data_IF_199566131926
#
_entry.id   IF_199566131926
#
_cell.length_a   1.000
_cell.length_b   1.000
_cell.length_c   1.000
_cell.angle_alpha   90.00
_cell.angle_beta   90.00
_cell.angle_gamma   90.00
#
_symmetry.space_group_name_H-M   'P 1'
#
loop_
_entity.id
_entity.type
_entity.pdbx_description
1 polymer ?
#
# COMPACT_ATOMS: atom_id res chain seq x y z
N UNK A 1 -5.13 -21.05 10.79
CA UNK A 1 -3.87 -21.73 10.77
C UNK A 1 -3.24 -21.16 9.59
N UNK A 2 -2.69 -20.02 9.60
CA UNK A 2 -1.34 -19.50 8.65
C UNK A 2 -0.94 -21.18 7.95
N UNK A 3 -0.94 -21.21 7.00
CA UNK A 3 -0.14 -22.82 6.52
C UNK A 3 0.90 -22.03 6.14
N UNK A 4 1.87 -22.17 6.57
CA UNK A 4 3.35 -21.52 6.22
C UNK A 4 3.98 -21.75 4.82
N UNK A 5 4.00 -21.48 3.66
CA UNK A 5 4.74 -21.82 2.69
C UNK A 5 6.41 -22.27 2.75
N UNK A 6 6.32 -23.18 1.92
CA UNK A 6 7.22 -24.37 2.23
C UNK A 6 8.55 -23.28 1.26
N UNK A 7 9.97 -22.88 1.82
CA UNK A 7 10.82 -22.12 0.85
C UNK A 7 10.42 -22.83 -0.59
N UNK A 8 10.09 -21.61 -1.86
CA UNK A 8 10.45 -22.30 -2.71
C UNK A 8 8.84 -22.85 -3.49
N UNK A 9 7.86 -22.77 -2.42
CA UNK A 9 6.61 -22.82 -3.24
C UNK A 9 5.83 -21.47 -3.41
N UNK A 10 5.11 -21.35 -4.09
CA UNK A 10 3.94 -20.58 -4.74
C UNK A 10 2.52 -20.49 -4.39
N UNK A 11 1.80 -19.93 -3.78
CA UNK A 11 0.43 -20.01 -3.89
C UNK A 11 -0.37 -19.49 -5.03
N UNK A 12 -0.76 -20.12 -5.81
CA UNK A 12 -1.77 -20.08 -7.01
C UNK A 12 -2.81 -19.02 -6.51
N UNK A 13 -3.10 -17.80 -7.01
CA UNK A 13 -3.99 -17.21 -7.18
C UNK A 13 -4.91 -16.33 -8.03
N UNK A 14 -6.30 -16.89 -8.59
CA UNK A 14 -6.80 -16.55 -9.03
C UNK A 14 -7.03 -14.55 -8.91
N UNK A 15 -6.79 -14.05 -9.85
CA UNK A 15 -7.20 -12.54 -9.80
C UNK A 15 -7.79 -12.06 -10.50
N UNK A 16 -8.92 -10.98 -10.40
CA UNK A 16 -9.90 -10.69 -11.19
C UNK A 16 -10.15 -9.15 -10.73
N UNK A 17 -10.24 -8.59 -11.92
CA UNK A 17 -10.05 -6.92 -11.67
C UNK A 17 -8.98 -6.31 -10.71
N UNK A 18 -7.83 -6.87 -10.74
CA UNK A 18 -6.43 -6.59 -9.59
C UNK A 18 -6.77 -6.97 -8.44
N UNK A 19 -8.02 -7.77 -7.98
CA UNK A 19 -7.97 -8.52 -6.80
C UNK A 19 -7.88 -9.83 -6.46
N UNK A 20 -7.34 -10.42 -5.68
CA UNK A 20 -7.03 -11.79 -5.32
C UNK A 20 -8.34 -12.63 -4.85
N UNK A 21 -8.71 -13.38 -5.48
CA UNK A 21 -10.52 -14.15 -5.07
C UNK A 21 -10.04 -15.60 -5.07
N UNK A 22 -10.73 -16.10 -3.96
CA UNK A 22 -10.77 -17.05 -3.50
C UNK A 22 -9.84 -17.81 -2.10
N UNK A 23 -9.93 -18.83 -1.85
CA UNK A 23 -9.04 -19.32 -0.38
C UNK A 23 -8.00 -18.41 -0.16
N UNK A 24 -6.56 -18.55 -1.18
CA UNK A 24 -5.40 -17.28 -1.44
C UNK A 24 -5.76 -15.98 -1.42
N UNK A 25 -7.22 -15.39 -2.06
CA UNK A 25 -7.54 -14.18 -2.30
C UNK A 25 -6.86 -13.19 -1.15
N UNK A 26 -7.34 -13.64 0.17
CA UNK A 26 -7.18 -12.38 1.17
C UNK A 26 -6.20 -12.75 1.52
N UNK A 27 -5.19 -13.91 1.73
CA UNK A 27 -3.68 -13.77 1.81
C UNK A 27 -2.79 -12.71 0.58
N UNK A 28 -3.42 -13.07 -0.46
CA UNK A 28 -3.15 -12.21 -1.68
C UNK A 28 -3.03 -10.66 -1.14
N UNK A 29 -3.97 -10.49 -1.43
CA UNK A 29 -4.72 -9.20 -0.56
C UNK A 29 -3.65 -8.11 0.61
N UNK A 30 -3.90 -9.16 1.63
CA UNK A 30 -2.67 -8.83 2.33
C UNK A 30 -1.65 -8.52 2.25
N UNK A 31 -0.73 -9.50 1.83
CA UNK A 31 0.59 -9.19 1.35
C UNK A 31 0.63 -7.60 0.29
N UNK A 32 -0.47 -7.45 -0.67
CA UNK A 32 -0.20 -6.38 -1.20
C UNK A 32 -0.13 -5.05 -0.65
N UNK A 33 -1.47 -4.98 0.92
CA UNK A 33 -1.16 -3.68 1.58
C UNK A 33 0.34 -3.78 2.48
N UNK A 34 1.07 -5.12 2.62
CA UNK A 34 2.47 -5.32 3.03
C UNK A 34 3.32 -4.35 2.00
N UNK A 35 3.30 -4.84 0.64
CA UNK A 35 4.06 -4.13 -0.09
C UNK A 35 3.99 -2.63 -0.51
N UNK A 36 2.59 -2.47 -0.12
CA UNK A 36 2.59 -1.07 0.03
C UNK A 36 2.99 -0.23 0.66
N UNK A 37 3.27 -0.60 1.92
CA UNK A 37 3.96 0.06 3.34
C UNK A 37 5.26 0.27 3.15
N UNK A 38 6.06 -1.07 2.09
CA UNK A 38 7.27 -1.28 1.96
C UNK A 38 7.89 -0.42 1.30
N UNK A 39 7.22 -0.21 -0.52
CA UNK A 39 7.61 0.33 -1.33
C UNK A 39 7.29 1.75 -1.68
N UNK A 40 6.20 2.30 -0.87
CA UNK A 40 5.73 3.64 -1.42
C UNK A 40 5.68 4.23 0.15
N UNK A 41 6.03 5.07 -0.53
CA UNK A 41 6.18 6.70 0.18
C UNK A 41 4.94 6.63 0.68
N UNK A 42 4.41 7.55 1.65
CA UNK A 42 3.05 7.95 1.93
C UNK A 42 2.33 9.08 0.99
N UNK A 43 3.07 10.13 0.80
CA UNK A 43 3.06 11.03 0.34
C UNK A 43 2.89 11.10 -1.51
N UNK A 44 3.05 9.80 -2.03
CA UNK A 44 2.77 9.60 -3.21
C UNK A 44 1.21 8.99 -3.70
N UNK A 45 0.29 10.24 -3.75
CA UNK A 45 -1.39 10.09 -3.87
C UNK A 45 -1.51 9.09 -5.12
N UNK A 46 -0.57 9.31 -6.08
CA UNK A 46 -0.60 8.26 -7.49
C UNK A 46 0.49 6.89 -7.45
N UNK A 47 -0.53 6.06 -7.03
CA UNK A 47 1.07 4.26 -7.21
C UNK A 47 1.11 4.26 -8.68
N UNK A 48 0.49 4.64 -9.72
CA UNK A 48 0.85 4.81 -11.30
C UNK A 48 1.77 5.40 -11.26
N UNK A 49 2.27 6.67 -10.85
CA UNK A 49 3.15 7.14 -10.80
C UNK A 49 4.50 7.00 -10.31
N UNK A 50 4.39 5.98 -9.77
CA UNK A 50 6.03 5.46 -9.44
C UNK A 50 6.91 5.10 -10.28
N UNK A 51 8.26 5.43 -10.21
CA UNK A 51 9.34 4.86 -10.97
C UNK A 51 8.90 3.13 -11.37
N UNK A 52 9.05 2.42 -12.77
CA UNK A 52 8.65 1.67 -13.29
C UNK A 52 9.95 0.27 -12.47
N UNK A 53 10.75 1.12 -12.19
CA UNK A 53 11.55 0.48 -11.28
C UNK A 53 11.31 -0.50 -9.91
N UNK A 54 10.49 0.71 -9.02
CA UNK A 54 9.79 0.11 -8.06
C UNK A 54 8.51 -0.50 -8.05
N UNK A 55 7.61 -0.34 -9.50
CA UNK A 55 6.66 -1.31 -9.75
C UNK A 55 7.06 -2.28 -10.21
N UNK A 56 8.28 -2.88 -10.52
CA UNK A 56 8.72 -4.10 -10.70
C UNK A 56 9.10 -4.82 -9.88
N UNK A 57 9.92 -3.99 -8.63
CA UNK A 57 9.86 -4.56 -7.36
C UNK A 57 9.21 -4.90 -6.97
N UNK A 58 7.85 -4.45 -6.51
CA UNK A 58 6.40 -4.91 -6.17
C UNK A 58 6.02 -5.56 -6.40
N UNK A 59 6.09 -6.11 -7.70
CA UNK A 59 5.36 -7.40 -8.51
C UNK A 59 6.44 -8.51 -8.37
N UNK A 60 7.56 -8.29 -8.62
CA UNK A 60 8.80 -9.39 -7.90
C UNK A 60 8.64 -9.98 -6.70
N UNK A 61 8.27 -9.17 -5.45
CA UNK A 61 7.62 -9.42 -4.08
C UNK A 61 6.76 -10.14 -3.83
N UNK A 62 5.28 -9.66 -4.93
CA UNK A 62 4.26 -10.62 -4.87
C UNK A 62 4.47 -11.95 -5.64
N UNK A 63 5.19 -12.10 -6.75
CA UNK A 63 5.48 -13.05 -7.26
C UNK A 63 6.99 -14.03 -6.30
N UNK A 64 7.55 -13.66 -5.46
CA UNK A 64 7.98 -14.38 -4.89
C UNK A 64 7.37 -14.95 -4.23
N UNK A 65 6.15 -15.32 -3.65
CA UNK A 65 4.62 -15.74 -3.09
C UNK A 65 3.90 -16.80 -3.40
N UNK A 66 3.49 -15.66 -4.71
CA UNK A 66 1.92 -15.83 -5.76
C UNK A 66 2.32 -16.30 -6.78
N UNK A 67 1.88 -16.88 -7.44
CA UNK A 67 1.73 -17.27 -8.78
C UNK A 67 0.25 -17.03 -8.95
N UNK A 68 0.14 -16.00 -10.61
CA UNK A 68 -1.41 -15.58 -11.42
C UNK A 68 -1.14 -15.35 -12.86
N UNK A 69 -2.13 -15.64 -13.36
CA UNK A 69 -2.27 -15.52 -14.69
C UNK A 69 -1.35 -14.12 -15.31
N UNK A 70 -0.39 -13.60 -15.19
CA UNK A 70 -0.18 -11.90 -15.75
C UNK A 70 -0.08 -11.97 -16.79
N UNK A 71 -0.81 -10.59 -16.95
CA UNK A 71 -0.87 -10.08 -18.13
C UNK A 71 -1.12 -8.76 -18.22
N UNK A 72 -0.64 -7.71 -18.97
CA UNK A 72 -0.66 -6.39 -19.12
C UNK A 72 -1.83 -5.10 -18.53
N UNK A 73 -2.80 -5.90 -19.44
CA UNK A 73 -4.18 -5.86 -18.63
C UNK A 73 -4.00 -5.81 -17.04
N UNK A 74 -3.86 -7.13 -16.78
CA UNK A 74 -4.21 -7.42 -14.97
C UNK A 74 -2.97 -6.49 -14.05
N UNK A 75 -1.84 -6.02 -14.95
CA UNK A 75 -0.51 -5.49 -14.12
C UNK A 75 -1.29 -4.29 -13.95
N UNK A 76 -2.22 -3.41 -14.82
CA UNK A 76 -2.81 -2.17 -14.80
C UNK A 76 -4.15 -1.90 -13.64
N UNK A 77 -4.52 -3.72 -13.83
CA UNK A 77 -5.52 -2.89 -13.07
C UNK A 77 -5.70 -3.61 -11.41
N UNK A 78 -4.21 -4.74 -11.44
CA UNK A 78 -3.71 -4.25 -9.68
C UNK A 78 -2.99 -3.59 -9.49
N UNK A 79 -2.08 -2.33 -10.22
CA UNK A 79 -1.56 -1.12 -9.97
C UNK A 79 -2.74 -0.15 -9.41
N UNK A 80 -3.73 -0.13 -10.29
CA UNK A 80 -5.31 0.51 -9.61
C UNK A 80 -5.76 -0.03 -8.27
N UNK A 81 -5.97 -0.92 -8.15
CA UNK A 81 -6.40 -1.57 -6.34
C UNK A 81 -5.32 -1.33 -5.68
N UNK A 82 -4.00 -1.31 -6.04
CA UNK A 82 -2.66 -0.61 -4.64
C UNK A 82 -3.08 0.69 -4.94
N UNK A 83 -3.36 1.41 -5.93
CA UNK A 83 -3.36 2.76 -5.58
C UNK A 83 -4.68 3.27 -4.80
N UNK A 84 -6.06 2.15 -4.74
CA UNK A 84 -6.78 2.57 -4.01
C UNK A 84 -6.44 2.30 -2.59
N UNK A 85 -5.69 1.29 -2.45
CA UNK A 85 -5.52 0.35 -1.02
C UNK A 85 -4.33 1.73 -0.31
N UNK A 86 -3.23 2.15 -1.11
CA UNK A 86 -2.84 3.55 -0.41
C UNK A 86 -3.36 4.77 -0.27
N UNK A 87 -4.50 4.97 -1.22
CA UNK A 87 -5.39 6.17 -0.62
C UNK A 87 -5.85 5.60 0.93
N UNK A 88 -6.41 4.90 1.22
CA UNK A 88 -7.32 4.62 1.45
C UNK A 88 -6.11 4.18 3.32
N UNK A 89 -5.34 3.62 3.05
CA UNK A 89 -4.21 3.73 4.16
C UNK A 89 -3.96 4.72 4.19
N UNK A 90 -3.31 5.81 3.81
CA UNK A 90 -3.12 7.56 3.94
C UNK A 90 -4.31 8.22 4.30
N UNK A 91 -5.63 7.64 4.25
CA UNK A 91 -7.29 8.46 4.61
C UNK A 91 -6.91 7.89 6.15
N UNK A 92 -6.93 6.48 6.24
CA UNK A 92 -6.83 6.18 7.89
C UNK A 92 -6.02 6.49 8.94
N UNK A 93 -4.84 6.43 8.51
CA UNK A 93 -3.41 7.93 8.78
C UNK A 93 -4.04 8.89 9.54
N UNK A 94 -4.72 9.44 8.34
CA UNK A 94 -5.26 11.17 8.89
C UNK A 94 -6.37 11.03 9.53
N UNK A 95 -7.22 10.29 9.46
CA UNK A 95 -8.39 10.45 10.53
C UNK A 95 -8.04 9.47 12.31
N UNK A 96 -7.10 8.73 12.24
CA UNK A 96 -7.06 8.28 13.26
C UNK A 96 -6.07 8.59 14.08
N UNK A 97 -4.97 9.49 13.39
CA UNK A 97 -3.75 9.91 14.09
C UNK A 97 -3.34 11.27 14.00
N UNK A 98 -3.84 12.35 12.39
CA UNK A 98 -4.07 13.50 12.27
C UNK A 98 -4.75 14.57 13.12
N UNK A 99 -6.34 14.45 12.56
CA UNK A 99 -7.29 14.89 13.31
C UNK A 99 -7.14 15.24 14.75
N UNK A 100 -7.49 16.52 15.00
CA UNK A 100 -8.09 16.77 16.17
C UNK A 100 -6.76 17.18 17.17
N UNK A 101 -5.83 16.81 16.37
CA UNK A 101 -4.17 17.47 17.02
C UNK A 101 -3.49 18.66 16.46
N UNK A 102 -2.79 18.95 17.41
CA UNK A 102 -1.57 19.93 16.79
C UNK A 102 -0.60 19.02 16.06
N UNK A 103 -0.04 19.84 15.09
CA UNK A 103 0.97 19.63 14.42
C UNK A 103 2.50 19.29 15.34
N UNK A 104 2.21 20.20 16.41
CA UNK A 104 3.99 19.45 17.81
C UNK A 104 3.50 17.90 18.12
N UNK A 105 2.03 18.01 18.54
CA UNK A 105 1.77 16.53 19.11
C UNK A 105 1.73 14.93 17.53
N UNK A 106 1.34 15.74 16.88
CA UNK A 106 1.83 14.57 15.58
C UNK A 106 2.73 14.30 15.26
N UNK A 107 3.84 15.29 14.92
CA UNK A 107 5.29 15.00 14.20
C UNK A 107 5.94 14.23 15.29
N UNK A 108 5.57 14.39 16.69
CA UNK A 108 6.32 13.24 17.56
C UNK A 108 5.47 12.17 18.20
N UNK A 109 4.64 11.67 17.36
CA UNK A 109 3.65 10.37 17.48
C UNK A 109 3.67 9.49 16.27
N UNK A 110 4.54 9.26 15.66
CA UNK A 110 4.85 8.26 14.26
C UNK A 110 3.76 7.06 14.58
N UNK A 111 2.91 7.03 13.59
CA UNK A 111 2.34 5.48 13.74
C UNK A 111 3.26 4.66 13.43
N UNK A 112 3.59 3.02 14.00
CA UNK A 112 4.09 1.59 14.06
C UNK A 112 3.76 2.00 12.28
N UNK A 113 5.32 1.63 11.94
CA UNK A 113 5.01 1.10 10.01
C UNK A 113 5.45 2.40 9.36
N UNK A 114 5.00 3.28 10.04
CA UNK A 114 5.53 4.42 9.11
C UNK A 114 7.05 5.58 9.03
N UNK A 115 7.52 5.43 8.57
CA UNK A 115 8.52 6.28 8.17
C UNK A 115 8.58 7.57 9.25
N UNK A 116 9.29 8.04 10.08
CA UNK A 116 9.29 9.32 10.43
C UNK A 116 9.45 10.64 9.30
N UNK A 117 10.58 10.38 8.28
CA UNK A 117 10.61 11.39 7.47
C UNK A 117 9.61 11.63 7.07
N UNK A 118 8.82 10.36 6.11
CA UNK A 118 7.56 10.30 5.42
C UNK A 118 6.51 10.84 6.32
N UNK A 119 5.79 10.92 7.52
CA UNK A 119 4.86 11.03 8.14
C UNK A 119 5.07 12.79 8.78
N UNK A 120 6.59 12.98 8.54
CA UNK A 120 6.40 14.46 8.90
C UNK A 120 6.32 15.58 7.51
N UNK A 121 6.97 14.99 6.34
CA UNK A 121 6.09 15.58 5.00
C UNK A 121 4.84 15.70 4.62
N UNK A 122 4.20 14.39 4.93
CA UNK A 122 3.13 14.45 5.24
C UNK A 122 2.13 15.36 5.73
N UNK A 123 2.38 15.68 7.53
CA UNK A 123 1.70 16.23 8.29
C UNK A 123 1.91 17.53 8.02
N UNK A 124 2.79 18.06 7.89
CA UNK A 124 3.31 19.34 7.05
C UNK A 124 1.94 19.86 5.97
N UNK A 125 2.31 18.64 4.79
CA UNK A 125 0.94 18.83 3.61
C UNK A 125 0.02 18.92 3.94
N UNK A 126 -0.58 18.20 5.06
CA UNK A 126 -2.00 18.35 5.78
C UNK A 126 -2.08 19.47 6.51
N UNK A 127 -1.13 20.22 6.76
CA UNK A 127 -1.59 21.22 7.66
C UNK A 127 -1.61 22.69 7.15
N UNK A 128 -1.14 22.20 5.50
CA UNK A 128 -1.66 23.38 4.36
C UNK A 128 -3.25 23.85 4.68
N UNK A 129 -3.32 24.89 4.71
CA UNK A 129 -4.81 25.41 4.15
C UNK A 129 -5.55 25.12 3.22
N UNK A 130 -5.16 24.58 1.85
CA UNK A 130 -5.68 23.86 1.32
C UNK A 130 -6.33 22.76 1.02
N UNK A 131 -6.00 21.63 1.81
CA UNK A 131 -6.15 20.50 2.65
C UNK A 131 -6.55 20.53 3.58
N UNK A 132 -6.77 21.99 5.02
CA UNK A 132 -7.99 21.92 5.91
C UNK A 132 -9.40 21.92 5.53
N UNK A 133 -9.58 22.55 4.74
CA UNK A 133 -10.47 23.20 4.04
C UNK A 133 -12.01 21.60 2.91
N UNK A 134 -10.86 20.75 2.73
CA UNK A 134 -11.71 19.09 2.29
C UNK A 134 -11.57 18.51 3.28
#
# INVERSE_FOLDING_TARGET
MERRIEPGHKWNVSVIGGYGVGEQGTNFISRMGIVITLYCKIWHNIFSKLPEETKNEIFQDLEMWYRWDRTPQMDKEMLQHMTAMHKSWCGMLKSKHYKGKTLEDIVTSVPVGVDPSDWRTMCEKWNTREEQVK
#
